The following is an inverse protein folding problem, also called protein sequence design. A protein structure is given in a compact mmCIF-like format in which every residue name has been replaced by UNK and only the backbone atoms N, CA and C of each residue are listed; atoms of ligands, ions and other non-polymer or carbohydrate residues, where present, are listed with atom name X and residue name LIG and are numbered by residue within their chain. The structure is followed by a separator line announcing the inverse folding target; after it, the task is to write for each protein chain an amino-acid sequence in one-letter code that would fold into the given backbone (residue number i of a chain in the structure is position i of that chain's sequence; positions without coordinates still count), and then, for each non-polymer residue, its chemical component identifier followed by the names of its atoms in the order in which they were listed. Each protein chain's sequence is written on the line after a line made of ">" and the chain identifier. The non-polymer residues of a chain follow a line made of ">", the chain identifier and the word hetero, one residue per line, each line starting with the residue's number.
data_IF_423006584364
#
_entry.id   IF_423006584364
#
_cell.length_a   1.000
_cell.length_b   1.000
_cell.length_c   1.000
_cell.angle_alpha   90.00
_cell.angle_beta   90.00
_cell.angle_gamma   90.00
#
_symmetry.space_group_name_H-M   'P 1'
#
loop_
_entity.id
_entity.type
_entity.pdbx_description
1 polymer ?
#
# COMPACT_ATOMS: atom_id res chain seq x y z
N UNK A 1 -16.76 -1.20 -21.89
CA UNK A 1 -17.05 0.09 -21.64
C UNK A 1 -16.42 0.97 -20.80
N UNK A 2 -15.54 1.93 -21.57
CA UNK A 2 -14.46 2.56 -20.41
C UNK A 2 -15.43 3.44 -19.31
N UNK A 3 -15.42 3.04 -17.96
CA UNK A 3 -15.76 3.85 -17.32
C UNK A 3 -15.21 5.39 -16.97
N UNK A 4 -15.82 6.09 -16.72
CA UNK A 4 -15.04 7.53 -16.51
C UNK A 4 -14.46 7.38 -15.01
N UNK A 5 -12.91 8.00 -15.09
CA UNK A 5 -12.58 7.75 -13.88
C UNK A 5 -12.56 8.98 -13.41
N UNK A 6 -13.36 8.99 -11.45
CA UNK A 6 -13.39 9.85 -10.58
C UNK A 6 -12.57 9.95 -9.56
N UNK A 7 -12.88 11.31 -8.81
CA UNK A 7 -12.14 11.60 -8.10
C UNK A 7 -12.69 11.88 -6.60
N UNK A 8 -12.56 11.59 -5.70
CA UNK A 8 -13.14 12.53 -4.62
C UNK A 8 -12.39 13.13 -3.16
N UNK A 9 -12.30 14.67 -3.71
CA UNK A 9 -11.72 15.39 -2.83
C UNK A 9 -12.47 16.11 -1.96
N UNK A 10 -12.78 16.33 -0.80
CA UNK A 10 -13.02 17.31 0.59
C UNK A 10 -14.82 16.92 -0.03
N UNK A 11 -14.76 14.91 0.34
CA UNK A 11 -16.24 14.84 0.12
C UNK A 11 -16.95 15.30 -1.34
N UNK A 12 -16.43 15.94 -2.30
CA UNK A 12 -17.09 15.91 -3.84
C UNK A 12 -16.25 15.28 -4.62
N UNK A 13 -17.21 14.77 -5.64
CA UNK A 13 -16.70 13.34 -6.75
C UNK A 13 -16.59 14.45 -7.81
N UNK A 14 -15.23 14.24 -8.60
CA UNK A 14 -14.97 14.98 -9.80
C UNK A 14 -15.16 14.41 -11.10
N UNK A 15 -15.34 14.52 -11.98
CA UNK A 15 -14.64 13.73 -13.28
C UNK A 15 -13.18 14.14 -13.85
N UNK A 16 -12.38 13.14 -13.58
CA UNK A 16 -11.06 13.88 -13.87
C UNK A 16 -10.79 14.24 -15.49
N UNK A 17 -12.06 13.96 -16.19
CA UNK A 17 -11.55 14.80 -17.80
C UNK A 17 -12.24 16.27 -17.99
N UNK A 18 -13.21 16.75 -16.47
CA UNK A 18 -13.60 17.94 -16.72
C UNK A 18 -12.88 18.76 -15.28
N UNK A 19 -11.46 18.03 -14.86
CA UNK A 19 -10.30 18.86 -14.20
C UNK A 19 -10.00 20.00 -14.75
N UNK A 20 -9.09 20.76 -14.14
CA UNK A 20 -8.08 21.21 -14.72
C UNK A 20 -6.64 20.44 -15.33
N UNK A 21 -6.00 20.86 -16.29
CA UNK A 21 -4.22 20.21 -16.56
C UNK A 21 -3.67 19.88 -15.40
N UNK A 22 -3.56 20.85 -14.48
CA UNK A 22 -2.86 21.00 -13.31
C UNK A 22 -3.17 19.52 -12.36
N UNK A 23 -4.60 20.15 -12.35
CA UNK A 23 -5.32 19.02 -11.65
C UNK A 23 -5.26 17.25 -11.83
N UNK A 24 -5.31 17.59 -13.01
CA UNK A 24 -5.38 15.95 -13.74
C UNK A 24 -3.77 15.71 -13.85
N UNK A 25 -2.65 16.41 -13.78
CA UNK A 25 -1.43 15.66 -13.26
C UNK A 25 -1.32 15.56 -11.93
N UNK A 26 -2.03 16.30 -10.98
CA UNK A 26 -1.97 15.81 -9.31
C UNK A 26 -2.66 14.74 -8.88
N UNK A 27 -3.78 13.88 -10.04
CA UNK A 27 -4.08 12.90 -10.06
C UNK A 27 -3.70 11.93 -10.20
N UNK A 28 -2.69 11.51 -11.12
CA UNK A 28 -2.02 10.66 -11.80
C UNK A 28 -0.52 10.73 -11.03
N UNK A 29 -0.28 11.54 -10.43
CA UNK A 29 0.90 12.27 -9.25
C UNK A 29 0.60 11.07 -7.80
N UNK A 30 -0.78 11.19 -7.45
CA UNK A 30 -1.31 10.84 -6.03
C UNK A 30 -1.10 9.25 -6.59
N UNK A 31 -1.45 8.88 -8.01
CA UNK A 31 -2.02 7.37 -8.06
C UNK A 31 -0.54 6.69 -8.64
N UNK A 32 0.27 7.07 -8.70
CA UNK A 32 1.48 6.60 -8.56
C UNK A 32 2.24 6.25 -7.25
N UNK A 33 2.27 7.54 -6.42
CA UNK A 33 2.43 7.43 -5.23
C UNK A 33 2.05 6.45 -4.45
N UNK A 34 0.78 6.11 -4.79
CA UNK A 34 -0.40 5.19 -4.19
C UNK A 34 0.24 3.79 -4.67
N UNK A 35 0.38 3.61 -5.77
CA UNK A 35 0.88 2.02 -6.54
C UNK A 35 2.27 1.58 -5.51
N UNK A 36 3.64 2.67 -5.52
CA UNK A 36 4.40 2.71 -4.83
C UNK A 36 4.53 2.42 -3.20
N UNK A 37 3.57 3.27 -2.41
CA UNK A 37 2.90 2.97 -0.97
C UNK A 37 2.71 1.22 -1.25
N UNK A 38 1.42 0.78 -1.80
CA UNK A 38 0.94 -0.30 -1.98
C UNK A 38 2.30 -2.01 -2.08
N UNK A 39 2.88 -1.19 -3.40
CA UNK A 39 4.32 -2.29 -3.23
C UNK A 39 5.23 -2.19 -2.13
N UNK A 40 5.30 -1.19 -1.39
CA UNK A 40 6.11 -1.08 -0.14
C UNK A 40 5.09 -1.69 1.11
N UNK A 41 4.11 -1.62 0.86
CA UNK A 41 3.24 -2.45 2.11
C UNK A 41 3.03 -3.86 2.22
N UNK A 42 3.31 -4.28 0.98
CA UNK A 42 3.37 -5.92 0.06
C UNK A 42 4.66 -6.34 0.55
N UNK A 43 5.88 -5.76 0.28
CA UNK A 43 7.04 -6.06 0.88
C UNK A 43 7.28 -6.32 2.20
N UNK A 44 6.53 -5.22 3.15
CA UNK A 44 6.22 -5.08 4.44
C UNK A 44 5.87 -6.35 5.02
N UNK A 45 4.80 -6.86 4.73
CA UNK A 45 3.96 -8.05 4.87
C UNK A 45 4.88 -9.14 4.82
N UNK A 46 5.44 -9.73 3.37
CA UNK A 46 6.42 -10.33 3.20
C UNK A 46 7.74 -10.60 4.74
N UNK A 47 8.50 -9.26 4.63
CA UNK A 47 9.36 -9.66 5.37
C UNK A 47 8.65 -9.90 7.01
N UNK A 48 7.35 -9.62 7.51
CA UNK A 48 6.59 -9.88 8.63
C UNK A 48 6.12 -11.17 8.70
N UNK A 49 6.13 -11.09 7.57
CA UNK A 49 6.29 -13.26 7.64
C UNK A 49 7.04 -13.83 7.74
N UNK A 50 8.16 -13.48 7.14
CA UNK A 50 9.69 -14.07 7.42
C UNK A 50 10.37 -13.82 8.89
N UNK A 51 9.46 -12.33 9.51
CA UNK A 51 10.59 -12.74 10.69
C UNK A 51 9.83 -13.24 11.72
N UNK A 52 8.19 -13.75 11.97
CA UNK A 52 7.44 -14.40 12.38
C UNK A 52 7.87 -16.01 12.23
N UNK A 53 8.07 -16.66 10.93
CA UNK A 53 8.32 -17.82 11.00
C UNK A 53 10.38 -18.09 11.47
N UNK A 54 10.97 -17.06 11.52
CA UNK A 54 12.29 -17.12 12.09
C UNK A 54 12.39 -16.82 13.73
N UNK A 55 11.27 -16.32 14.04
CA UNK A 55 11.53 -16.06 15.76
C UNK A 55 10.40 -17.27 16.49
N UNK A 56 9.83 -17.85 15.80
CA UNK A 56 9.34 -19.52 15.56
C UNK A 56 10.35 -20.76 15.74
N UNK A 57 10.92 -20.32 14.56
CA UNK A 57 12.62 -21.24 14.54
C UNK A 57 13.48 -20.56 15.72
N UNK A 58 14.05 -20.36 16.28
CA UNK A 58 14.64 -19.58 16.99
C UNK A 58 14.21 -20.47 18.53
N UNK A 59 12.93 -20.28 18.58
CA UNK A 59 12.31 -20.62 19.56
C UNK A 59 12.44 -21.94 20.12
N UNK A 60 12.73 -22.59 18.81
CA UNK A 60 12.37 -24.24 18.92
C UNK A 60 14.30 -24.21 19.26
N UNK A 61 14.81 -23.29 18.80
CA UNK A 61 16.50 -23.98 18.55
C UNK A 61 17.09 -23.34 20.12
N UNK A 62 16.39 -22.23 20.62
CA UNK A 62 17.00 -22.01 22.17
C UNK A 62 16.82 -22.86 23.26
N UNK A 63 18.04 -23.48 23.94
CA UNK A 63 17.61 -24.22 25.27
C UNK A 63 16.45 -23.71 25.69
N UNK A 64 15.23 -24.28 26.25
CA UNK A 64 14.19 -23.93 27.11
C UNK A 64 14.73 -24.31 28.63
N UNK A 65 14.93 -23.39 29.10
CA UNK A 65 15.13 -22.89 30.77
C UNK A 65 13.97 -23.34 31.33
N UNK A 66 14.41 -24.49 31.67
CA UNK A 66 12.96 -25.56 32.91
C UNK A 66 13.21 -24.57 34.22
N UNK A 67 12.33 -23.60 34.09
CA UNK A 67 11.94 -23.34 35.38
C UNK A 67 10.57 -23.58 35.86
#
# INVERSE_FOLDING_TARGET
>A
MDEPLQVTVDGVSYLVSELSAEAQEQVNNLRFVDQEMAALRSRLALCSTARIAYENALRLAVPRSIQ
#
